data_IF_555273995850
#
_entry.id   IF_555273995850
#
_cell.length_a   1.000
_cell.length_b   1.000
_cell.length_c   1.000
_cell.angle_alpha   90.00
_cell.angle_beta   90.00
_cell.angle_gamma   90.00
#
_symmetry.space_group_name_H-M   'P 1'
#
loop_
_entity.id
_entity.type
_entity.pdbx_description
1 polymer ?
#
# COMPACT_ATOMS: atom_id res chain seq x y z
N UNK A 1 -20.82 -4.97 -4.63
CA UNK A 1 -19.61 -5.81 -4.32
C UNK A 1 -20.22 -6.18 -2.98
N UNK A 2 -19.93 -7.44 -2.73
CA UNK A 2 -20.37 -7.89 -1.39
C UNK A 2 -18.74 -7.65 -0.35
N UNK A 3 -17.47 -7.94 -1.00
CA UNK A 3 -16.27 -7.05 -0.81
C UNK A 3 -16.14 -5.80 -0.05
N UNK A 4 -16.44 -4.94 -1.19
CA UNK A 4 -16.48 -3.64 -0.54
C UNK A 4 -17.10 -3.30 0.78
N UNK A 5 -18.46 -3.60 1.12
CA UNK A 5 -19.08 -3.62 2.04
C UNK A 5 -18.53 -3.98 3.54
N UNK A 6 -18.38 -5.58 3.40
CA UNK A 6 -17.30 -6.17 4.31
C UNK A 6 -15.84 -5.31 4.52
N UNK A 7 -15.41 -4.74 3.99
CA UNK A 7 -14.18 -3.82 4.26
C UNK A 7 -14.49 -3.09 5.21
N UNK A 8 -15.69 -2.06 4.47
CA UNK A 8 -15.93 -0.93 4.99
C UNK A 8 -16.56 -1.09 6.40
N UNK A 9 -17.24 -1.94 6.78
CA UNK A 9 -17.83 -2.02 8.07
C UNK A 9 -16.61 -2.53 8.85
N UNK A 10 -15.61 -3.65 8.54
CA UNK A 10 -14.62 -3.66 9.18
C UNK A 10 -13.92 -2.66 9.42
N UNK A 11 -13.37 -1.63 8.32
CA UNK A 11 -12.70 -0.26 8.73
C UNK A 11 -13.25 0.44 10.15
N UNK A 12 -14.95 0.77 10.04
CA UNK A 12 -15.88 1.21 10.98
C UNK A 12 -15.75 0.88 12.35
N UNK A 13 -15.83 -0.43 12.25
CA UNK A 13 -15.81 -1.26 13.74
C UNK A 13 -14.78 -1.50 14.82
N UNK A 14 -13.26 -1.87 13.59
CA UNK A 14 -12.07 -1.42 14.56
C UNK A 14 -11.65 0.21 14.46
N UNK A 15 -11.90 1.35 14.32
CA UNK A 15 -11.72 2.50 14.66
C UNK A 15 -10.07 2.89 14.53
N UNK A 16 -10.16 2.09 13.12
CA UNK A 16 -8.60 2.61 12.62
C UNK A 16 -7.41 2.21 12.92
N UNK A 17 -7.28 1.12 12.95
CA UNK A 17 -5.26 1.45 12.99
C UNK A 17 -5.18 2.40 11.97
N UNK A 18 -5.04 3.48 12.78
CA UNK A 18 -4.07 4.68 11.84
C UNK A 18 -2.94 4.30 12.06
N UNK A 19 -2.76 3.81 10.63
CA UNK A 19 -1.39 3.54 10.13
C UNK A 19 -1.00 5.58 10.06
N UNK A 20 -0.08 5.71 10.64
CA UNK A 20 -0.02 7.18 10.81
C UNK A 20 -0.12 7.45 9.31
N UNK A 21 -0.41 8.37 8.58
CA UNK A 21 -0.75 8.67 7.22
C UNK A 21 0.74 9.34 6.93
N UNK A 22 1.52 10.17 7.84
CA UNK A 22 2.49 10.68 7.47
C UNK A 22 3.82 9.71 7.08
N UNK A 23 4.09 8.24 8.28
CA UNK A 23 4.24 7.12 7.83
C UNK A 23 4.15 6.38 6.20
N UNK A 24 2.89 6.29 5.99
CA UNK A 24 2.49 5.91 4.84
C UNK A 24 2.87 6.41 3.85
N UNK A 25 2.63 8.01 3.57
CA UNK A 25 3.02 9.21 2.75
C UNK A 25 4.99 8.60 2.56
N UNK A 26 5.71 8.56 3.54
CA UNK A 26 7.23 8.46 3.32
C UNK A 26 7.14 7.21 2.69
N UNK A 27 6.81 5.72 3.18
CA UNK A 27 7.18 4.69 2.80
C UNK A 27 6.61 4.56 1.32
N UNK A 28 5.52 4.89 1.28
CA UNK A 28 5.12 5.17 -0.74
C UNK A 28 5.93 6.41 -1.71
N UNK A 29 6.74 7.08 -0.95
CA UNK A 29 7.45 7.52 -1.59
C UNK A 29 8.68 7.18 -1.56
N UNK A 30 9.06 6.71 -1.00
CA UNK A 30 10.80 5.42 -0.92
C UNK A 30 10.24 4.59 -2.24
N UNK A 31 9.29 3.90 -2.22
CA UNK A 31 9.12 2.79 -2.70
C UNK A 31 8.63 3.35 -4.07
N UNK A 32 8.33 4.62 -4.11
CA UNK A 32 7.93 5.13 -5.64
C UNK A 32 9.46 5.41 -6.29
N UNK A 33 10.06 5.88 -5.33
CA UNK A 33 11.61 6.43 -6.03
C UNK A 33 11.75 5.08 -6.85
N UNK A 34 12.31 3.97 -6.03
CA UNK A 34 12.71 3.02 -5.99
C UNK A 34 11.49 2.12 -7.62
N UNK A 35 10.90 1.89 -7.40
CA UNK A 35 9.89 1.70 -8.50
C UNK A 35 10.69 2.27 -10.13
N UNK A 36 10.77 3.51 -10.22
CA UNK A 36 11.12 4.59 -10.89
C UNK A 36 12.56 4.29 -11.31
N UNK A 37 13.40 4.12 -10.15
CA UNK A 37 14.91 3.96 -10.25
C UNK A 37 15.02 2.56 -11.44
N UNK A 38 14.18 1.59 -10.88
CA UNK A 38 14.21 0.04 -10.95
C UNK A 38 13.61 0.19 -12.61
N UNK A 39 13.57 1.09 -13.47
CA UNK A 39 12.90 1.26 -14.76
C UNK A 39 11.15 1.42 -14.74
N UNK A 40 10.71 1.63 -13.81
CA UNK A 40 9.17 1.28 -13.96
C UNK A 40 8.49 -0.12 -14.00
N UNK A 41 9.47 -1.27 -14.01
CA UNK A 41 8.82 -2.72 -13.83
C UNK A 41 8.03 -3.20 -13.16
N UNK A 42 6.92 -3.81 -13.48
CA UNK A 42 5.71 -4.59 -12.52
C UNK A 42 6.49 -5.88 -12.58
N UNK A 43 7.20 -6.94 -12.53
CA UNK A 43 7.80 -7.60 -12.09
C UNK A 43 9.47 -7.41 -11.61
N UNK A 44 9.65 -7.73 -10.94
CA UNK A 44 11.22 -8.17 -10.35
C UNK A 44 11.97 -9.59 -11.39
N UNK A 45 12.82 -9.42 -11.29
CA UNK A 45 13.36 -10.18 -12.21
C UNK A 45 13.63 -11.13 -10.83
N UNK A 46 13.35 -12.39 -10.67
CA UNK A 46 14.10 -13.45 -9.92
C UNK A 46 15.11 -13.47 -9.83
N UNK A 47 16.25 -13.04 -9.46
CA UNK A 47 17.70 -13.77 -9.07
C UNK A 47 17.47 -14.80 -8.91
N UNK A 48 18.17 -15.99 -9.15
CA UNK A 48 18.47 -17.50 -8.64
C UNK A 48 19.22 -17.37 -7.93
#
# INVERSE_FOLDING_TARGET
MKITQEVREFAAKNETQTIELESAEQGMEKMSAEFRAKGAAIYHEATD
#
